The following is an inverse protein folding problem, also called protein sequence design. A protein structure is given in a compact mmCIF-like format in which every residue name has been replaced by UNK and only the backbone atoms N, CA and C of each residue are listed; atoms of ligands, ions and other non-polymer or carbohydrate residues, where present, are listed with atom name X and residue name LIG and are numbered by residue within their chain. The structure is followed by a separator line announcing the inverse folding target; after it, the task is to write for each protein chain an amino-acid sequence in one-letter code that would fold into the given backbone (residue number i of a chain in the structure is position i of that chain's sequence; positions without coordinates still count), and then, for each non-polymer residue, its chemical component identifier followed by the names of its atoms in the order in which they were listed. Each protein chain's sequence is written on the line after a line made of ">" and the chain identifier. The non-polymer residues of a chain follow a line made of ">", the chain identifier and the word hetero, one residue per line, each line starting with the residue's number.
data_IF_720662127607
#
_entry.id   IF_720662127607
#
_cell.length_a   1.000
_cell.length_b   1.000
_cell.length_c   1.000
_cell.angle_alpha   90.00
_cell.angle_beta   90.00
_cell.angle_gamma   90.00
#
_symmetry.space_group_name_H-M   'P 1'
#
loop_
_entity.id
_entity.type
_entity.pdbx_description
1 polymer ?
#
# COMPACT_ATOMS: atom_id res chain seq x y z
N UNK A 1 2.97 -12.51 11.19
CA UNK A 1 1.98 -11.28 11.50
C UNK A 1 1.71 -10.90 9.91
N UNK A 2 0.46 -10.83 10.00
CA UNK A 2 0.55 -9.46 8.51
C UNK A 2 -0.12 -8.18 8.76
N UNK A 3 0.51 -7.25 8.24
CA UNK A 3 -0.45 -5.97 7.90
C UNK A 3 -0.71 -5.63 6.85
N UNK A 4 -1.77 -5.05 7.08
CA UNK A 4 -2.15 -3.97 6.02
C UNK A 4 -1.99 -2.61 5.54
N UNK A 5 -1.53 -2.38 4.38
CA UNK A 5 -1.10 -1.39 4.34
C UNK A 5 -1.75 -0.72 3.20
N UNK A 6 -1.48 0.53 3.17
CA UNK A 6 -1.67 1.47 1.67
C UNK A 6 -0.51 1.43 0.76
N UNK A 7 -0.62 1.68 -0.81
CA UNK A 7 0.68 2.09 -1.57
C UNK A 7 1.29 3.15 -1.06
N UNK A 8 1.03 4.23 -0.44
CA UNK A 8 1.93 5.04 0.04
C UNK A 8 2.94 5.06 1.19
N UNK A 9 2.67 3.92 1.96
CA UNK A 9 3.02 3.04 3.07
C UNK A 9 4.48 1.95 2.55
N UNK A 10 3.97 1.02 1.47
CA UNK A 10 4.61 0.38 1.13
C UNK A 10 5.92 1.02 -0.02
N UNK A 11 5.57 2.41 -0.70
CA UNK A 11 6.96 2.92 -1.13
C UNK A 11 7.48 3.52 -0.05
N UNK A 12 7.38 3.88 0.81
CA UNK A 12 8.02 4.17 2.03
C UNK A 12 8.88 3.48 2.65
N UNK A 13 8.14 2.03 2.96
CA UNK A 13 9.14 0.89 3.33
C UNK A 13 9.74 0.94 2.79
N UNK A 14 9.55 0.57 1.13
CA UNK A 14 10.95 0.47 0.10
C UNK A 14 11.57 1.66 -0.53
N UNK A 15 11.89 2.72 0.99
CA UNK A 15 12.59 3.75 -0.12
C UNK A 15 13.61 4.17 0.99
N UNK A 16 14.99 3.75 0.46
CA UNK A 16 16.36 4.32 0.89
C UNK A 16 16.77 5.54 1.35
N UNK A 17 15.92 6.58 1.76
CA UNK A 17 16.28 7.59 2.52
C UNK A 17 15.77 7.31 4.01
N UNK A 18 14.57 6.29 4.43
CA UNK A 18 14.47 6.00 5.39
C UNK A 18 15.57 5.01 6.03
N UNK A 19 16.72 4.71 5.68
CA UNK A 19 17.18 3.43 6.13
C UNK A 19 18.84 3.91 6.09
N UNK A 20 19.32 4.63 4.84
CA UNK A 20 20.44 5.34 4.30
C UNK A 20 20.72 4.65 3.33
N UNK A 21 21.28 3.52 2.94
CA UNK A 21 21.78 3.14 1.70
C UNK A 21 20.32 1.94 1.17
N UNK A 22 20.81 1.44 0.32
CA UNK A 22 19.29 0.09 -0.59
C UNK A 22 19.83 -0.53 -0.13
N UNK A 23 20.68 -0.91 0.24
CA UNK A 23 21.11 -2.33 1.20
C UNK A 23 21.11 -2.41 2.64
N UNK A 24 20.87 -1.42 3.66
CA UNK A 24 20.76 -0.94 4.60
C UNK A 24 18.79 -1.36 4.56
N UNK A 25 17.93 -0.74 3.75
CA UNK A 25 16.46 -1.10 3.42
C UNK A 25 16.27 -2.58 3.58
N UNK A 26 17.25 -3.09 2.96
CA UNK A 26 16.45 -4.41 2.42
C UNK A 26 17.33 -5.29 3.79
N UNK A 27 18.44 -5.14 3.97
CA UNK A 27 18.46 -5.83 5.46
C UNK A 27 17.25 -5.69 6.28
N UNK A 28 16.83 -4.44 6.77
CA UNK A 28 15.87 -3.81 7.44
C UNK A 28 14.22 -5.01 7.11
N UNK A 29 13.95 -5.17 5.70
CA UNK A 29 12.76 -5.76 5.14
C UNK A 29 13.43 -7.22 5.78
N UNK A 30 14.31 -7.86 5.46
CA UNK A 30 14.63 -9.14 5.27
C UNK A 30 13.99 -9.37 6.91
N UNK A 31 14.89 -8.52 7.62
CA UNK A 31 14.59 -8.95 9.56
C UNK A 31 13.29 -8.94 9.75
N UNK A 32 12.40 -7.79 8.84
CA UNK A 32 10.98 -7.87 9.40
C UNK A 32 10.48 -9.43 8.95
N UNK A 33 11.03 -9.94 7.71
CA UNK A 33 10.74 -11.19 7.02
C UNK A 33 10.86 -12.36 7.96
N UNK A 34 12.28 -12.42 8.71
CA UNK A 34 12.67 -13.40 9.29
C UNK A 34 11.95 -13.35 10.71
N UNK A 35 11.23 -12.11 11.13
CA UNK A 35 10.39 -12.11 12.46
C UNK A 35 8.90 -12.00 12.51
N UNK A 36 8.22 -12.76 11.39
CA UNK A 36 7.64 -13.49 10.34
C UNK A 36 6.33 -12.49 10.04
N UNK A 37 6.90 -11.04 9.55
CA UNK A 37 6.43 -9.84 9.01
C UNK A 37 5.86 -10.07 7.54
N UNK A 38 4.72 -10.03 7.00
CA UNK A 38 4.17 -9.99 5.94
C UNK A 38 2.97 -8.64 5.48
N UNK A 39 2.94 -8.27 4.02
CA UNK A 39 2.64 -7.31 3.69
C UNK A 39 1.33 -7.17 2.94
N UNK A 40 0.20 -6.90 3.20
CA UNK A 40 -1.07 -6.63 2.46
C UNK A 40 -1.14 -5.48 1.77
N UNK A 41 -0.82 -5.43 0.71
CA UNK A 41 -0.61 -3.95 0.24
C UNK A 41 -1.98 -3.74 -0.67
N UNK A 42 -3.10 -2.34 0.13
CA UNK A 42 -4.45 -2.00 -0.83
C UNK A 42 -3.60 -0.80 -1.85
N UNK A 43 -4.07 -0.74 -3.06
CA UNK A 43 -4.01 0.25 -3.91
C UNK A 43 -4.58 1.46 -3.75
N UNK A 44 -4.21 2.42 -4.77
CA UNK A 44 -4.84 3.83 -4.36
C UNK A 44 -5.67 4.54 -5.50
N UNK A 45 -6.54 5.36 -5.34
CA UNK A 45 -7.13 5.52 -6.85
C UNK A 45 -6.12 6.94 -7.29
N UNK A 46 -5.70 7.35 -8.28
CA UNK A 46 -4.63 8.61 -8.54
C UNK A 46 -4.97 9.70 -8.62
N UNK A 47 -4.49 10.47 -7.86
CA UNK A 47 -5.55 12.18 -7.47
C UNK A 47 -5.49 12.92 -8.98
N UNK A 48 -4.77 12.34 -10.31
CA UNK A 48 -5.12 13.41 -11.83
C UNK A 48 -5.49 12.61 -12.25
N UNK A 49 -5.92 11.07 -12.56
CA UNK A 49 -6.76 10.13 -13.24
C UNK A 49 -8.12 9.50 -11.80
N UNK A 50 -8.63 9.83 -11.22
CA UNK A 50 -9.70 9.29 -10.49
C UNK A 50 -10.79 8.54 -11.17
N UNK A 51 -10.56 8.29 -12.58
CA UNK A 51 -11.55 7.96 -13.11
C UNK A 51 -11.07 6.00 -13.66
N UNK A 52 -9.90 6.53 -13.87
CA UNK A 52 -9.03 5.17 -14.75
C UNK A 52 -7.66 5.21 -13.99
N UNK A 53 -7.09 6.07 -13.30
CA UNK A 53 -5.83 5.53 -12.51
C UNK A 53 -5.96 4.57 -10.90
N UNK A 54 -5.68 3.44 -11.60
CA UNK A 54 -5.70 2.55 -9.92
C UNK A 54 -4.13 2.49 -9.59
N UNK A 55 -3.19 2.60 -8.78
CA UNK A 55 -2.31 2.49 -7.99
C UNK A 55 -1.57 1.46 -7.30
N UNK A 56 -1.26 0.11 -7.90
CA UNK A 56 -1.57 -0.89 -7.21
C UNK A 56 -0.40 -1.65 -6.27
N UNK A 57 0.50 -0.56 -6.70
CA UNK A 57 2.07 -1.16 -6.26
C UNK A 57 2.60 -2.37 -6.63
N UNK A 58 1.95 -3.09 -7.37
CA UNK A 58 2.56 -3.77 -8.12
C UNK A 58 4.08 -3.75 -9.63
N UNK A 59 3.87 -2.39 -9.76
CA UNK A 59 5.25 -2.26 -10.35
C UNK A 59 6.65 -2.30 -9.62
N UNK A 60 6.29 -1.53 -8.36
CA UNK A 60 7.35 -1.13 -7.52
C UNK A 60 7.57 -2.78 -6.72
N UNK A 61 6.75 -3.64 -6.64
CA UNK A 61 7.41 -5.08 -6.31
C UNK A 61 8.10 -5.83 -7.43
N UNK A 62 7.41 -6.00 -8.47
CA UNK A 62 8.02 -7.02 -9.48
C UNK A 62 9.52 -6.26 -9.54
N UNK A 63 10.45 -4.95 -9.44
CA UNK A 63 11.47 -4.54 -9.52
C UNK A 63 12.29 -5.28 -8.24
N UNK A 64 11.79 -5.71 -7.27
CA UNK A 64 12.48 -6.21 -5.80
C UNK A 64 13.44 -7.61 -6.22
N UNK A 65 14.41 -7.68 -5.38
CA UNK A 65 14.67 -9.23 -4.96
C UNK A 65 13.85 -10.04 -4.67
N UNK A 66 13.66 -11.51 -5.47
CA UNK A 66 12.86 -12.32 -4.86
C UNK A 66 12.26 -12.92 -3.42
N UNK A 67 13.45 -12.66 -2.82
CA UNK A 67 13.22 -12.84 -1.42
C UNK A 67 11.65 -11.49 -0.63
N UNK A 68 12.55 -10.62 -1.34
CA UNK A 68 11.63 -9.00 -0.84
C UNK A 68 10.11 -9.44 -1.15
N UNK A 69 10.16 -9.85 -2.37
CA UNK A 69 8.49 -9.55 -3.00
C UNK A 69 8.03 -10.50 -2.25
N UNK A 70 8.71 -11.47 -2.39
CA UNK A 70 7.68 -12.81 -1.20
C UNK A 70 7.30 -12.06 -0.10
N UNK A 71 7.48 -11.11 0.29
CA UNK A 71 6.84 -10.34 1.75
C UNK A 71 5.85 -9.29 1.39
N UNK A 72 5.42 -9.72 0.18
CA UNK A 72 4.26 -8.67 -0.62
C UNK A 72 3.19 -9.43 -1.02
N UNK A 73 2.22 -9.25 -0.51
CA UNK A 73 0.57 -9.37 -1.01
C UNK A 73 -0.32 -8.50 -1.51
N UNK A 74 -0.20 -7.75 -3.37
CA UNK A 74 -0.45 -6.50 -3.60
C UNK A 74 -2.26 -7.33 -4.05
N UNK A 75 -2.76 -6.49 -3.26
CA UNK A 75 -4.47 -6.53 -3.17
C UNK A 75 -4.68 -6.03 -4.95
N UNK A 76 -5.59 -6.77 -5.47
CA UNK A 76 -5.85 -6.18 -6.99
C UNK A 76 -7.08 -5.24 -7.18
N UNK A 77 -6.69 -4.42 -8.04
CA UNK A 77 -8.82 -3.49 -8.12
C UNK A 77 -10.07 -3.88 -8.14
N UNK A 78 -10.04 -5.47 -8.86
CA UNK A 78 -11.04 -6.28 -9.41
C UNK A 78 -11.28 -6.82 -7.57
N UNK A 79 -10.71 -7.02 -6.83
CA UNK A 79 -9.94 -7.98 -5.36
C UNK A 79 -10.98 -7.00 -4.12
N UNK A 80 -10.46 -5.41 -4.31
CA UNK A 80 -10.80 -4.59 -3.30
C UNK A 80 -11.36 -3.13 -4.31
N UNK A 81 -12.64 -3.00 -5.27
CA UNK A 81 -13.10 -1.68 -5.39
C UNK A 81 -14.45 -1.98 -4.53
N UNK A 82 -14.19 -1.02 -3.79
CA UNK A 82 -15.24 -0.14 -2.84
C UNK A 82 -15.10 1.61 -2.86
N UNK A 83 -15.83 1.78 -3.75
CA UNK A 83 -15.68 3.49 -4.41
C UNK A 83 -16.69 4.31 -3.03
N UNK A 84 -15.61 3.83 -2.03
CA UNK A 84 -16.27 5.19 -1.03
C UNK A 84 -14.95 5.56 -0.49
N UNK A 85 -14.99 7.28 -0.13
CA UNK A 85 -14.30 7.64 0.70
C UNK A 85 -14.46 8.42 1.63
N UNK A 86 -13.79 8.44 2.98
CA UNK A 86 -13.60 9.06 4.45
C UNK A 86 -15.01 10.69 4.29
N UNK A 87 -14.29 11.34 3.06
CA UNK A 87 -14.79 13.09 2.64
C UNK A 87 -16.10 12.15 2.94
N UNK A 88 -16.48 11.50 1.24
CA UNK A 88 -17.86 11.33 1.39
C UNK A 88 -19.04 10.66 2.31
N UNK A 89 -18.30 10.03 2.77
CA UNK A 89 -18.62 9.34 4.25
C UNK A 89 -19.49 10.49 5.21
N UNK A 90 -17.77 11.27 5.35
CA UNK A 90 -18.16 12.53 6.65
C UNK A 90 -19.65 13.32 5.89
N UNK A 91 -19.58 13.40 4.95
CA UNK A 91 -20.41 14.47 3.85
C UNK A 91 -21.68 13.50 4.44
N UNK A 92 -21.93 12.33 4.33
CA UNK A 92 -23.34 11.80 3.63
C UNK A 92 -24.24 11.87 4.98
N UNK A 93 -22.93 11.79 6.68
CA UNK A 93 -23.13 11.33 7.78
C UNK A 93 -23.64 12.93 8.68
N UNK A 94 -23.23 13.94 8.10
CA UNK A 94 -23.71 15.29 8.03
C UNK A 94 -25.07 15.51 7.29
N UNK A 95 -25.11 15.19 6.12
CA UNK A 95 -26.67 15.20 5.54
C UNK A 95 -27.78 14.44 6.40
N UNK A 96 -27.39 13.52 6.86
CA UNK A 96 -28.23 12.87 7.47
C UNK A 96 -28.68 13.32 8.88
N UNK A 97 -27.91 14.43 9.76
CA UNK A 97 -28.02 14.77 10.70
C UNK A 97 -28.50 15.94 11.12
N UNK A 98 -29.05 16.56 9.41
CA UNK A 98 -29.43 18.20 9.04
C UNK A 98 -31.18 17.80 8.76
N UNK A 99 -31.26 16.55 9.14
CA UNK A 99 -33.08 15.50 8.69
C UNK A 99 -33.59 15.35 10.02
#
# INVERSE_FOLDING_TARGET
>A
MGFVIGTDTMVRILSPKYYGTEDDMFEAVRAMGHAGVHFVVGGRMDQKDKENGFVSGEEHVRSLPKDVQSMFTIVQEKDFRVDISSSEIRKRQQEKMEL
#
